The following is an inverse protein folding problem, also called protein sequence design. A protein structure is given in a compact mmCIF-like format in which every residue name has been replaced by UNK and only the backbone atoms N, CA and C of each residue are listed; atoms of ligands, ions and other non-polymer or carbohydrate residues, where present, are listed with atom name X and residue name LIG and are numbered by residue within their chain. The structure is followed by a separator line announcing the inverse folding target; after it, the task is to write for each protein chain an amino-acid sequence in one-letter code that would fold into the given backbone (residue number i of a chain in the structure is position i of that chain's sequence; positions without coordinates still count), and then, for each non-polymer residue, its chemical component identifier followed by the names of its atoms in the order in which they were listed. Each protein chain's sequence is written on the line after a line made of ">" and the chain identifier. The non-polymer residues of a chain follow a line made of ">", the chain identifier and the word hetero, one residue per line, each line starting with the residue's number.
data_IF_517271943257
#
_entry.id   IF_517271943257
#
_cell.length_a   1.000
_cell.length_b   1.000
_cell.length_c   1.000
_cell.angle_alpha   90.00
_cell.angle_beta   90.00
_cell.angle_gamma   90.00
#
_symmetry.space_group_name_H-M   'P 1'
#
loop_
_entity.id
_entity.type
_entity.pdbx_description
1 polymer ?
#
# COMPACT_ATOMS: atom_id res chain seq x y z
N UNK A 1 -19.15 -2.61 -4.53
CA UNK A 1 -18.28 -3.41 -5.89
C UNK A 1 -17.70 -4.96 -5.37
N UNK A 2 -17.80 -5.90 -6.62
CA UNK A 2 -17.74 -6.72 -6.71
C UNK A 2 -15.79 -6.68 -6.50
N UNK A 3 -15.51 -7.52 -5.76
CA UNK A 3 -14.41 -7.64 -5.43
C UNK A 3 -13.46 -8.29 -6.67
N UNK A 4 -12.39 -8.30 -7.08
CA UNK A 4 -11.96 -8.53 -8.03
C UNK A 4 -11.24 -9.53 -7.97
N UNK A 5 -11.98 -10.93 -7.32
CA UNK A 5 -10.56 -11.66 -7.71
C UNK A 5 -9.24 -12.35 -8.70
N UNK A 6 -8.22 -11.78 -8.14
CA UNK A 6 -7.68 -11.24 -9.41
C UNK A 6 -6.06 -12.72 -8.93
N UNK A 7 -5.94 -13.23 -9.83
CA UNK A 7 -4.26 -14.40 -9.48
C UNK A 7 -3.17 -13.19 -9.68
N UNK A 8 -2.77 -13.29 -8.39
CA UNK A 8 -1.67 -12.04 -8.12
C UNK A 8 -0.20 -12.98 -8.44
N UNK A 9 -0.15 -14.35 -8.97
CA UNK A 9 0.86 -14.93 -9.27
C UNK A 9 1.51 -14.47 -10.31
N UNK A 10 1.04 -13.51 -11.08
CA UNK A 10 1.58 -13.17 -12.60
C UNK A 10 2.29 -11.64 -12.48
N UNK A 11 2.54 -11.16 -11.17
CA UNK A 11 2.92 -10.12 -10.85
C UNK A 11 4.61 -10.83 -10.19
N UNK A 12 5.71 -10.30 -10.85
CA UNK A 12 7.19 -9.94 -10.38
C UNK A 12 7.19 -9.29 -9.06
N UNK A 13 7.51 -9.34 -7.92
CA UNK A 13 7.55 -9.20 -6.67
C UNK A 13 9.02 -8.40 -6.19
N UNK A 14 9.92 -8.28 -7.25
CA UNK A 14 10.98 -8.13 -6.89
C UNK A 14 11.36 -6.57 -7.39
N UNK A 15 10.30 -5.69 -8.16
CA UNK A 15 9.79 -4.52 -8.87
C UNK A 15 8.46 -4.12 -7.90
N UNK A 16 8.79 -3.14 -6.86
CA UNK A 16 7.22 -2.43 -6.73
C UNK A 16 6.74 -1.68 -7.49
N UNK A 17 7.22 -1.07 -8.41
CA UNK A 17 6.32 -0.54 -9.34
C UNK A 17 6.00 -1.17 -9.95
N UNK A 18 6.60 -2.22 -11.07
CA UNK A 18 6.25 -2.99 -11.78
C UNK A 18 5.27 -3.93 -11.05
N UNK A 19 5.10 -4.66 -9.46
CA UNK A 19 3.92 -5.00 -8.88
C UNK A 19 2.75 -4.10 -8.82
N UNK A 20 2.60 -2.94 -8.29
CA UNK A 20 1.53 -2.34 -8.30
C UNK A 20 1.03 -1.49 -10.15
N UNK A 21 1.64 -1.32 -10.72
CA UNK A 21 1.18 -1.30 -12.26
C UNK A 21 0.50 -3.22 -13.27
N UNK A 22 1.09 -4.11 -12.50
CA UNK A 22 1.09 -5.50 -13.08
C UNK A 22 -1.19 -5.28 -12.15
N UNK A 23 -0.79 -5.51 -10.90
CA UNK A 23 -1.81 -5.71 -9.71
C UNK A 23 -3.03 -4.61 -9.98
N UNK A 24 -2.65 -3.28 -10.42
CA UNK A 24 -4.04 -2.86 -10.93
C UNK A 24 -4.61 -2.71 -12.05
N UNK A 25 -3.79 -2.82 -13.43
CA UNK A 25 -3.92 -3.39 -14.31
C UNK A 25 -5.13 -5.12 -14.21
N UNK A 26 -4.61 -5.82 -13.61
CA UNK A 26 -5.59 -7.26 -13.82
C UNK A 26 -7.20 -7.14 -12.55
N UNK A 27 -6.96 -5.93 -11.88
CA UNK A 27 -8.48 -5.66 -11.08
C UNK A 27 -9.19 -4.70 -12.32
N UNK A 28 -8.61 -4.01 -12.78
CA UNK A 28 -9.56 -3.10 -13.60
C UNK A 28 -10.32 -4.25 -15.08
N UNK A 29 -8.82 -5.30 -15.36
CA UNK A 29 -9.43 -5.82 -16.49
C UNK A 29 -10.30 -6.76 -16.26
N UNK A 30 -10.26 -7.42 -15.13
CA UNK A 30 -11.44 -8.33 -14.34
C UNK A 30 -12.66 -7.86 -14.28
N UNK A 31 -13.27 -6.35 -14.11
CA UNK A 31 -14.38 -5.73 -13.84
C UNK A 31 -14.60 -5.14 -15.75
N UNK A 32 -13.58 -4.93 -16.61
CA UNK A 32 -13.82 -4.19 -17.68
C UNK A 32 -14.69 -5.74 -18.60
N UNK A 33 -13.84 -6.69 -18.23
CA UNK A 33 -14.94 -7.96 -18.66
C UNK A 33 -16.52 -7.80 -19.22
N UNK A 34 -16.96 -7.74 -18.22
CA UNK A 34 -18.06 -7.02 -17.54
C UNK A 34 -19.06 -5.65 -17.69
N UNK A 35 -18.01 -4.43 -18.85
CA UNK A 35 -18.74 -3.30 -18.31
C UNK A 35 -18.11 -2.70 -19.58
N UNK A 36 -19.26 -2.75 -20.86
CA UNK A 36 -19.22 -2.44 -22.01
C UNK A 36 -19.46 -1.28 -22.11
N UNK A 37 -18.76 -0.15 -22.59
CA UNK A 37 -19.49 0.97 -22.61
C UNK A 37 -18.66 2.30 -21.16
N UNK A 38 -17.48 1.98 -20.66
CA UNK A 38 -17.42 2.16 -19.81
C UNK A 38 -16.24 2.52 -19.29
N UNK A 39 -15.57 3.91 -18.32
CA UNK A 39 -14.07 3.52 -18.03
C UNK A 39 -14.09 3.16 -16.71
N UNK A 40 -12.81 2.34 -16.61
CA UNK A 40 -13.09 1.25 -15.52
C UNK A 40 -11.33 1.59 -15.00
N UNK A 41 -10.78 2.15 -13.70
CA UNK A 41 -10.28 2.52 -13.09
C UNK A 41 -9.68 0.94 -12.08
N UNK A 42 -8.59 0.79 -12.09
CA UNK A 42 -7.76 -0.18 -10.88
C UNK A 42 -6.90 0.37 -10.28
N UNK A 43 -6.81 -0.05 -8.98
CA UNK A 43 -5.92 0.20 -7.98
C UNK A 43 -5.16 -0.87 -7.46
N UNK A 44 -3.69 -0.27 -6.85
CA UNK A 44 -3.28 -1.34 -5.86
C UNK A 44 -2.02 -0.78 -5.61
N UNK A 45 -1.74 -0.79 -3.87
CA UNK A 45 -0.82 -0.47 -3.30
C UNK A 45 0.09 -1.33 -2.27
N UNK A 46 1.44 -1.13 -2.45
CA UNK A 46 2.10 -1.89 -1.95
C UNK A 46 3.03 -1.11 -0.42
N UNK A 47 3.64 -1.28 0.78
CA UNK A 47 4.45 -0.67 1.45
C UNK A 47 6.06 -1.90 1.33
N UNK A 48 6.85 -0.52 0.89
CA UNK A 48 8.35 -1.05 0.89
C UNK A 48 9.49 -0.47 1.90
N UNK A 49 10.00 -1.51 2.72
CA UNK A 49 11.01 -1.24 3.40
C UNK A 49 12.40 -1.70 3.26
N UNK A 50 13.67 -1.18 3.00
CA UNK A 50 15.07 -1.01 2.29
C UNK A 50 14.57 -2.46 1.18
N UNK A 51 13.58 -1.75 0.27
CA UNK A 51 13.61 -2.55 -0.76
C UNK A 51 12.73 -4.15 -1.15
N UNK A 52 12.44 -3.99 0.40
CA UNK A 52 11.31 -5.31 0.46
C UNK A 52 10.21 -4.91 0.61
N UNK A 53 8.86 -5.89 0.20
CA UNK A 53 7.82 -5.54 0.13
C UNK A 53 7.43 -6.17 1.45
N UNK A 54 6.53 -5.35 2.11
CA UNK A 54 5.64 -5.86 3.37
C UNK A 54 4.79 -6.04 3.42
N UNK A 55 4.28 -7.65 3.64
CA UNK A 55 3.20 -7.48 4.04
C UNK A 55 2.69 -7.18 5.66
N UNK A 56 1.44 -7.97 5.33
CA UNK A 56 0.45 -7.17 6.69
C UNK A 56 1.32 -8.44 7.79
N UNK A 57 1.69 -7.30 9.21
CA UNK A 57 2.24 -8.28 10.17
C UNK A 57 0.94 -8.77 11.03
N UNK A 58 0.89 -10.43 11.28
CA UNK A 58 0.78 -11.74 11.86
C UNK A 58 0.24 -11.40 13.19
N UNK A 59 1.14 -10.77 14.00
CA UNK A 59 0.94 -10.29 15.36
C UNK A 59 1.25 -9.30 15.79
N UNK A 60 0.51 -9.00 17.22
CA UNK A 60 1.29 -8.04 17.72
C UNK A 60 2.39 -7.49 18.03
N UNK A 61 3.28 -8.49 18.02
CA UNK A 61 4.69 -8.75 18.12
C UNK A 61 5.57 -8.37 17.06
N UNK A 62 5.07 -8.93 15.91
CA UNK A 62 5.27 -8.17 14.28
C UNK A 62 5.36 -6.83 14.20
N UNK A 63 4.34 -6.40 14.72
CA UNK A 63 3.93 -4.77 14.32
C UNK A 63 4.49 -4.22 15.24
N UNK A 64 5.09 -4.49 16.44
CA UNK A 64 6.06 -3.92 17.28
C UNK A 64 7.72 -3.92 16.66
N UNK A 65 7.77 -4.96 16.38
CA UNK A 65 9.40 -5.10 15.64
C UNK A 65 9.60 -4.47 14.24
N UNK A 66 8.33 -3.83 13.43
CA UNK A 66 8.16 -3.31 12.26
C UNK A 66 8.25 -2.05 12.70
N UNK A 67 7.40 -1.54 13.50
CA UNK A 67 7.46 -0.25 14.00
C UNK A 67 8.87 0.61 14.69
N UNK A 68 9.61 -0.10 15.61
CA UNK A 68 10.74 -0.26 15.99
C UNK A 68 11.97 -0.12 14.78
N UNK A 69 11.81 -0.84 13.63
CA UNK A 69 12.53 -1.16 12.64
C UNK A 69 12.59 0.20 11.87
N UNK A 70 10.88 0.84 11.56
CA UNK A 70 10.77 1.87 10.85
C UNK A 70 11.11 3.23 11.69
N UNK A 71 11.37 3.10 12.92
CA UNK A 71 11.61 4.46 14.11
C UNK A 71 12.64 5.07 13.49
N UNK A 72 12.92 6.85 13.22
CA UNK A 72 13.99 7.33 12.61
C UNK A 72 14.50 7.10 11.24
N UNK A 73 13.16 6.12 10.19
CA UNK A 73 14.08 5.96 8.82
C UNK A 73 13.01 6.17 7.93
N UNK A 74 13.07 6.09 6.96
CA UNK A 74 11.71 6.17 5.75
C UNK A 74 11.63 4.88 5.25
N UNK A 75 10.02 4.60 4.73
CA UNK A 75 9.83 3.46 4.43
C UNK A 75 8.67 4.21 3.05
N UNK A 76 8.61 3.79 1.57
CA UNK A 76 7.86 3.85 0.60
C UNK A 76 6.68 2.86 0.31
N UNK A 77 5.45 4.03 -0.19
CA UNK A 77 4.46 3.19 -0.43
C UNK A 77 4.97 3.25 -2.54
N UNK A 78 4.14 2.37 -2.52
CA UNK A 78 4.32 2.32 -4.24
C UNK A 78 2.52 2.00 -4.49
N UNK A 79 2.03 3.05 -5.56
CA UNK A 79 0.66 3.11 -5.58
C UNK A 79 0.52 2.95 -7.60
N UNK A 80 0.00 2.10 -7.87
CA UNK A 80 -0.24 1.64 -9.06
C UNK A 80 -1.42 2.03 -9.49
N UNK A 81 -2.11 2.71 -10.20
CA UNK A 81 -3.41 2.94 -11.57
C UNK A 81 -3.61 2.85 -12.55
N UNK A 82 -4.70 1.90 -13.12
CA UNK A 82 -4.82 1.48 -14.33
C UNK A 82 -6.09 2.13 -14.64
N UNK A 83 -6.19 2.65 -16.26
CA UNK A 83 -7.35 3.38 -16.94
C UNK A 83 -7.92 2.18 -18.27
N UNK A 84 -8.83 1.80 -18.07
CA UNK A 84 -9.07 1.41 -19.35
C UNK A 84 -10.63 2.02 -20.14
N UNK A 85 -10.50 2.48 -20.95
CA UNK A 85 -12.07 2.92 -21.91
C UNK A 85 -12.65 1.66 -22.26
N UNK A 86 -13.18 0.79 -21.94
CA UNK A 86 -14.04 -0.43 -22.59
C UNK A 86 -14.46 -0.15 -24.44
N UNK A 87 -15.05 0.68 -24.48
CA UNK A 87 -15.34 1.40 -26.10
C UNK A 87 -14.07 1.57 -26.55
N UNK A 88 -13.45 2.27 -26.72
CA UNK A 88 -12.10 3.12 -27.69
C UNK A 88 -10.96 2.31 -27.01
N UNK A 89 -10.79 1.64 -25.92
CA UNK A 89 -10.03 0.31 -25.78
C UNK A 89 -8.76 1.16 -25.65
N UNK A 90 -8.50 2.51 -25.07
CA UNK A 90 -7.17 3.22 -24.67
C UNK A 90 -7.31 2.82 -23.62
N UNK A 91 -5.97 2.51 -22.81
CA UNK A 91 -5.84 1.99 -21.64
C UNK A 91 -4.29 2.93 -21.13
N UNK A 92 -4.14 3.45 -19.73
CA UNK A 92 -3.34 4.50 -18.95
C UNK A 92 -2.77 3.63 -17.62
N UNK A 93 -1.55 3.57 -17.77
CA UNK A 93 -1.08 2.48 -16.55
C UNK A 93 0.09 3.67 -15.96
N UNK A 94 0.21 4.21 -14.87
CA UNK A 94 0.95 4.76 -14.07
C UNK A 94 1.40 4.36 -12.62
N UNK A 95 2.57 4.54 -12.05
CA UNK A 95 2.95 4.07 -10.91
C UNK A 95 3.64 5.38 -9.87
N UNK A 96 3.60 5.51 -8.96
CA UNK A 96 3.46 6.48 -8.07
C UNK A 96 4.04 6.27 -6.91
N UNK A 97 5.13 6.54 -6.53
CA UNK A 97 6.16 6.41 -5.36
C UNK A 97 5.71 7.43 -4.13
N UNK A 98 5.68 7.28 -2.84
CA UNK A 98 5.10 8.26 -2.22
C UNK A 98 6.53 7.75 -0.82
N UNK A 99 7.67 8.44 -0.75
CA UNK A 99 8.25 8.50 0.41
C UNK A 99 7.39 8.95 2.45
N UNK A 100 7.62 8.05 3.43
CA UNK A 100 7.09 8.71 4.51
C UNK A 100 8.31 8.66 5.33
N UNK A 101 8.52 9.81 5.94
CA UNK A 101 9.83 9.74 6.67
C UNK A 101 9.22 9.38 8.05
N UNK A 102 10.08 8.96 9.31
CA UNK A 102 9.11 8.55 10.72
C UNK A 102 10.12 9.40 11.45
N UNK A 103 9.26 10.13 12.70
CA UNK A 103 9.80 10.16 14.02
C UNK A 103 11.35 9.16 14.40
N UNK A 104 11.95 9.59 15.31
CA UNK A 104 12.35 8.55 16.33
C UNK A 104 10.96 8.11 17.88
N UNK A 105 10.53 7.21 17.39
CA UNK A 105 9.43 6.71 18.03
C UNK A 105 10.67 5.66 19.71
N UNK A 106 9.75 6.35 20.78
CA UNK A 106 9.81 5.80 21.73
C UNK A 106 8.93 3.92 21.98
N UNK A 107 9.72 3.09 22.37
CA UNK A 107 9.08 1.69 22.50
C UNK A 107 7.75 1.69 23.40
N UNK A 108 7.66 2.55 24.78
CA UNK A 108 6.53 3.05 25.13
C UNK A 108 5.54 3.47 24.22
N UNK A 109 5.95 4.26 23.12
CA UNK A 109 4.79 5.01 22.38
C UNK A 109 4.26 3.90 21.79
N UNK A 110 5.28 3.49 21.07
CA UNK A 110 4.85 2.10 20.44
C UNK A 110 3.78 1.44 20.91
N UNK A 111 4.00 0.75 22.18
CA UNK A 111 3.28 -0.36 22.27
C UNK A 111 2.30 0.12 23.33
N UNK A 112 1.55 1.82 23.56
CA UNK A 112 0.71 2.00 23.97
C UNK A 112 -0.36 2.64 22.86
N UNK A 113 0.55 2.48 21.41
CA UNK A 113 -0.75 2.77 19.97
C UNK A 113 -1.00 1.63 20.32
N UNK A 114 -0.34 0.57 19.77
CA UNK A 114 -0.79 -0.82 19.44
C UNK A 114 -1.84 -1.41 20.41
N UNK A 115 -1.85 -0.74 21.43
CA UNK A 115 -2.73 -0.84 22.40
C UNK A 115 -4.48 -0.35 22.23
N UNK A 116 -4.27 1.02 21.51
CA UNK A 116 -5.38 1.57 21.09
C UNK A 116 -6.53 1.50 20.08
N UNK A 117 -4.93 0.84 19.22
CA UNK A 117 -5.47 0.48 17.48
C UNK A 117 -4.96 -0.84 17.48
N UNK A 118 -5.28 -2.09 17.78
CA UNK A 118 -5.46 -3.31 17.26
C UNK A 118 -5.73 -3.28 16.05
N UNK A 119 -5.72 -2.67 14.75
CA UNK A 119 -6.07 -2.94 13.80
C UNK A 119 -4.40 -2.86 12.72
N UNK A 120 -3.23 -3.64 13.59
CA UNK A 120 -1.94 -3.70 12.80
C UNK A 120 -1.92 -4.54 11.74
N UNK A 121 -2.96 -5.52 11.67
CA UNK A 121 -2.72 -6.26 10.00
C UNK A 121 -3.66 -5.78 9.06
N UNK A 122 -4.22 -4.40 9.43
CA UNK A 122 -4.72 -3.74 8.15
C UNK A 122 -4.20 -3.02 7.07
N UNK A 123 -2.43 -2.42 7.67
CA UNK A 123 -1.86 -1.91 6.94
C UNK A 123 -0.16 -2.87 6.87
N UNK A 124 0.34 -2.71 5.69
CA UNK A 124 1.38 -3.46 5.61
C UNK A 124 2.88 -2.90 6.32
N UNK A 125 2.56 -2.07 6.63
CA UNK A 125 3.36 -1.02 7.82
C UNK A 125 3.23 -1.04 9.00
N UNK A 126 1.75 -2.17 9.55
CA UNK A 126 1.87 -2.12 10.98
C UNK A 126 1.31 -1.22 11.57
N UNK A 127 0.80 -0.18 10.98
CA UNK A 127 -0.04 0.88 11.45
C UNK A 127 -0.18 1.69 10.09
N UNK A 128 -1.80 2.85 10.60
CA UNK A 128 -1.98 4.05 9.08
C UNK A 128 -1.42 5.09 9.66
N UNK A 129 -0.82 4.98 8.52
CA UNK A 129 -0.18 6.53 8.63
C UNK A 129 -1.08 7.36 9.01
N UNK A 130 -2.28 7.96 8.61
CA UNK A 130 -3.25 8.66 8.52
C UNK A 130 -4.42 8.34 9.46
N UNK A 131 -4.17 7.96 10.20
CA UNK A 131 -4.84 7.63 11.41
C UNK A 131 -4.75 8.74 12.52
N UNK A 132 -5.67 9.27 13.06
CA UNK A 132 -5.38 10.45 14.28
C UNK A 132 -4.18 10.03 15.40
N UNK A 133 -4.65 8.35 15.32
CA UNK A 133 -3.36 8.35 16.77
C UNK A 133 -2.24 8.34 16.48
N UNK A 134 -1.82 7.76 15.19
CA UNK A 134 -0.58 7.62 14.86
C UNK A 134 0.24 8.84 13.68
N UNK A 135 -0.50 9.38 13.04
CA UNK A 135 -0.37 10.44 12.57
C UNK A 135 1.35 11.44 13.30
N UNK A 136 0.99 11.54 14.06
CA UNK A 136 2.21 12.04 15.11
C UNK A 136 3.62 10.75 15.10
N UNK A 137 3.63 9.85 13.88
CA UNK A 137 4.58 9.12 14.15
C UNK A 137 5.54 9.30 12.59
N UNK A 138 5.09 9.92 11.98
CA UNK A 138 5.10 10.71 10.69
C UNK A 138 5.67 11.79 10.47
N UNK A 139 6.82 12.45 10.20
CA UNK A 139 7.45 13.54 10.20
C UNK A 139 7.47 14.34 8.83
N UNK A 140 7.71 13.66 7.64
CA UNK A 140 7.22 14.66 6.36
C UNK A 140 6.49 13.04 5.34
N UNK A 141 6.24 13.46 4.30
CA UNK A 141 6.08 12.59 3.35
C UNK A 141 6.49 13.79 2.13
N UNK A 142 7.11 12.80 1.32
CA UNK A 142 7.77 13.20 -0.17
C UNK A 142 7.06 12.36 -0.99
N UNK A 143 6.04 12.85 -1.70
CA UNK A 143 5.38 12.23 -3.16
C UNK A 143 3.82 12.73 -2.77
N UNK A 144 3.00 12.34 -3.27
CA UNK A 144 1.38 11.73 -3.89
C UNK A 144 0.91 11.61 -2.14
N UNK A 145 0.10 12.60 -1.31
CA UNK A 145 -0.46 12.08 -0.51
C UNK A 145 -2.23 12.90 -0.55
#
# INVERSE_FOLDING_TARGET
>A
AKGSDVDESQADRSDPEELVKTLSRLKAEAVAKNSPDAIVIGMDSVGCFNGQILEKPKSKEEAIERLESLSGGNFQFYTGIFMVNTASKKELSKAVKTEIFMRTLAAAEIKKYLEQDPRFNTYAVGFDPLGHSSASFVKKIDGSY
#
